data_IF_625415637368
#
_entry.id   IF_625415637368
#
_cell.length_a   1.000
_cell.length_b   1.000
_cell.length_c   1.000
_cell.angle_alpha   90.00
_cell.angle_beta   90.00
_cell.angle_gamma   90.00
#
_symmetry.space_group_name_H-M   'P 1'
#
loop_
_entity.id
_entity.type
_entity.pdbx_description
1 polymer ?
#
# COMPACT_ATOMS: atom_id res chain seq x y z
N UNK A 1 17.69 -33.71 25.91
CA UNK A 1 16.10 -33.11 25.43
C UNK A 1 15.47 -34.23 25.16
N UNK A 2 14.31 -34.47 26.33
CA UNK A 2 13.48 -35.92 26.18
C UNK A 2 12.51 -35.18 24.70
N UNK A 3 12.27 -36.49 24.47
CA UNK A 3 12.05 -36.57 23.01
C UNK A 3 9.93 -36.61 23.05
N UNK A 4 9.31 -36.19 24.19
CA UNK A 4 8.19 -36.22 24.46
C UNK A 4 7.56 -35.14 25.16
N UNK A 5 8.26 -34.03 25.32
CA UNK A 5 7.73 -33.11 25.90
C UNK A 5 6.53 -32.36 25.35
N UNK A 6 5.13 -32.62 25.94
CA UNK A 6 3.87 -32.42 25.49
C UNK A 6 3.58 -31.32 24.65
N UNK A 7 4.73 -30.22 25.02
CA UNK A 7 4.37 -28.69 24.25
C UNK A 7 5.13 -28.94 22.75
N UNK A 8 5.61 -30.05 22.59
CA UNK A 8 6.45 -29.81 21.08
C UNK A 8 5.25 -30.34 19.85
N UNK A 9 5.62 -29.25 18.93
CA UNK A 9 5.38 -29.46 17.49
C UNK A 9 4.76 -30.83 17.03
N UNK A 10 2.83 -30.90 16.63
CA UNK A 10 2.91 -32.29 16.82
C UNK A 10 3.50 -32.75 14.97
N UNK A 11 4.26 -31.94 13.89
CA UNK A 11 4.45 -32.37 13.13
C UNK A 11 5.41 -33.04 12.51
N UNK A 12 5.13 -33.82 11.68
CA UNK A 12 6.27 -35.38 11.45
C UNK A 12 6.92 -35.03 10.32
N UNK A 13 8.16 -34.72 10.27
CA UNK A 13 8.91 -34.53 8.76
C UNK A 13 9.48 -36.04 8.66
N UNK A 14 10.13 -36.29 7.43
CA UNK A 14 11.27 -37.70 7.16
C UNK A 14 11.92 -37.38 7.89
N UNK A 15 12.45 -36.49 8.73
CA UNK A 15 13.46 -36.50 9.72
C UNK A 15 13.10 -37.03 11.08
N UNK A 16 11.82 -37.16 11.30
CA UNK A 16 10.36 -37.53 12.26
C UNK A 16 10.25 -35.78 13.13
N UNK A 17 9.75 -36.27 14.64
CA UNK A 17 8.89 -35.17 15.06
C UNK A 17 9.59 -33.70 15.00
N UNK A 18 9.08 -32.57 14.01
CA UNK A 18 9.72 -30.96 14.98
C UNK A 18 10.00 -30.85 16.10
N UNK A 19 11.29 -30.46 16.10
CA UNK A 19 12.07 -30.00 17.72
C UNK A 19 11.91 -28.98 18.21
N UNK A 20 10.89 -28.12 17.09
CA UNK A 20 10.28 -27.05 18.13
C UNK A 20 9.06 -26.85 18.94
N UNK A 21 8.71 -26.20 20.03
CA UNK A 21 7.65 -25.71 20.47
C UNK A 21 6.50 -25.58 19.77
N UNK A 22 5.12 -26.11 20.56
CA UNK A 22 3.81 -25.47 20.00
C UNK A 22 3.62 -23.93 20.14
N UNK A 23 2.88 -23.29 19.32
CA UNK A 23 2.31 -21.96 20.27
C UNK A 23 1.38 -22.30 21.84
N UNK A 24 1.11 -21.39 22.20
CA UNK A 24 0.73 -21.53 23.44
C UNK A 24 -1.24 -21.49 22.65
N UNK A 25 -2.08 -23.18 23.44
CA UNK A 25 -3.14 -23.36 22.65
C UNK A 25 -3.16 -23.87 21.15
N UNK A 26 -1.84 -23.65 20.64
CA UNK A 26 -1.48 -24.46 18.95
C UNK A 26 -1.39 -26.20 19.45
N UNK A 27 -1.37 -26.70 17.52
CA UNK A 27 -0.91 -27.87 17.66
C UNK A 27 0.43 -27.95 17.37
N UNK A 28 0.93 -27.11 16.75
CA UNK A 28 1.90 -26.34 15.79
C UNK A 28 3.09 -25.67 16.72
N UNK A 29 3.86 -25.56 16.14
CA UNK A 29 5.05 -24.31 16.09
C UNK A 29 5.39 -23.68 14.90
N UNK A 30 5.30 -22.25 15.35
CA UNK A 30 5.50 -21.08 14.23
C UNK A 30 5.81 -21.20 12.81
N UNK A 31 6.31 -22.41 12.44
CA UNK A 31 6.87 -22.72 11.36
C UNK A 31 6.29 -24.05 10.62
N UNK A 32 5.16 -24.05 11.83
CA UNK A 32 4.31 -25.19 11.21
C UNK A 32 2.77 -25.05 11.50
N UNK A 33 2.72 -23.80 12.16
CA UNK A 33 0.99 -23.37 12.04
C UNK A 33 0.95 -22.55 10.80
N UNK A 34 0.01 -23.19 10.00
CA UNK A 34 -0.41 -22.57 8.94
C UNK A 34 -1.66 -21.56 9.20
N UNK A 35 -1.41 -20.65 10.32
CA UNK A 35 -1.87 -19.42 10.72
C UNK A 35 -1.26 -17.88 9.95
N UNK A 36 -1.77 -18.25 8.98
CA UNK A 36 -2.30 -17.10 8.11
C UNK A 36 -3.14 -16.41 9.15
N UNK A 37 -2.21 -15.30 9.77
CA UNK A 37 -3.32 -14.69 10.59
C UNK A 37 -4.64 -13.64 9.36
N UNK A 38 -5.62 -14.44 10.17
CA UNK A 38 -6.81 -13.12 9.35
C UNK A 38 -6.51 -11.82 8.35
N UNK A 39 -6.93 -11.78 7.55
CA UNK A 39 -7.03 -10.71 6.36
C UNK A 39 -7.37 -10.81 5.20
N UNK A 40 -8.09 -12.12 4.89
CA UNK A 40 -8.14 -13.32 3.10
C UNK A 40 -9.05 -14.07 3.47
N UNK A 41 -10.00 -14.01 3.80
CA UNK A 41 -10.86 -15.08 4.29
C UNK A 41 -11.82 -14.67 2.34
N UNK A 42 -11.28 -13.96 1.51
CA UNK A 42 -12.29 -13.40 0.24
C UNK A 42 -12.31 -13.97 -1.21
N UNK A 43 -10.87 -14.28 -0.99
CA UNK A 43 -10.38 -14.80 -2.33
C UNK A 43 -9.38 -16.33 -1.92
N UNK A 44 -10.19 -18.00 -2.18
CA UNK A 44 -10.07 -19.25 -2.09
C UNK A 44 -9.06 -19.21 -3.44
N UNK A 45 -8.32 -18.53 -4.19
CA UNK A 45 -7.33 -19.28 -4.93
C UNK A 45 -6.07 -19.83 -4.66
N UNK A 46 -6.58 -21.02 -5.17
CA UNK A 46 -5.74 -22.23 -4.95
C UNK A 46 -4.20 -21.96 -5.28
N UNK A 47 -3.63 -21.41 -6.72
CA UNK A 47 -2.68 -21.19 -6.92
C UNK A 47 -1.30 -20.62 -7.03
N UNK A 48 -0.62 -21.41 -6.10
CA UNK A 48 0.89 -20.93 -5.71
C UNK A 48 1.66 -19.82 -5.81
N UNK A 49 1.68 -19.54 -7.06
CA UNK A 49 2.05 -18.71 -7.95
C UNK A 49 1.68 -17.30 -7.66
N UNK A 50 0.13 -16.99 -7.70
CA UNK A 50 -0.54 -15.60 -7.65
C UNK A 50 -0.59 -15.39 -5.91
N UNK A 51 -0.70 -16.26 -5.13
CA UNK A 51 -0.66 -16.24 -3.42
C UNK A 51 0.76 -15.75 -3.07
N UNK A 52 2.01 -16.22 -3.68
CA UNK A 52 3.45 -14.88 -3.41
C UNK A 52 3.56 -13.94 -4.00
N UNK A 53 2.69 -13.37 -5.58
CA UNK A 53 2.58 -12.12 -5.74
C UNK A 53 2.24 -11.03 -5.00
N UNK A 54 0.65 -11.88 -4.78
CA UNK A 54 -0.15 -10.73 -3.57
C UNK A 54 0.52 -10.25 -2.19
N UNK A 55 1.54 -11.42 -1.69
CA UNK A 55 2.22 -11.09 -0.27
C UNK A 55 3.30 -10.56 -0.24
N UNK A 56 3.64 -10.28 -1.73
CA UNK A 56 5.35 -9.38 -1.82
C UNK A 56 4.34 -7.69 -2.04
N UNK A 57 3.03 -7.74 -2.69
CA UNK A 57 2.44 -6.19 -2.81
C UNK A 57 1.50 -5.73 -1.54
N UNK A 58 1.77 -6.71 -0.73
CA UNK A 58 0.46 -6.39 0.51
C UNK A 58 0.86 -5.28 1.85
N UNK A 59 1.51 -3.80 1.03
CA UNK A 59 1.79 -2.51 2.41
C UNK A 59 0.55 -1.60 2.01
N UNK A 60 -0.14 -1.05 1.87
CA UNK A 60 -0.54 0.20 2.48
C UNK A 60 -1.31 0.91 1.79
N UNK A 61 -3.02 1.86 1.42
CA UNK A 61 -3.23 2.63 1.40
C UNK A 61 -3.77 3.01 -0.23
N UNK A 62 -5.06 3.44 -0.32
CA UNK A 62 -5.80 3.21 -1.93
C UNK A 62 -5.04 3.67 -3.41
N UNK A 63 -3.65 4.63 -3.31
CA UNK A 63 -2.87 4.93 -4.14
C UNK A 63 -2.05 3.98 -4.47
N UNK A 64 -1.48 3.41 -3.78
CA UNK A 64 -0.39 2.28 -3.92
C UNK A 64 -2.10 1.07 -4.24
N UNK A 65 -3.50 0.44 -4.27
CA UNK A 65 -3.77 0.07 -4.81
C UNK A 65 -4.07 -0.25 -6.44
N UNK A 66 -3.86 1.40 -7.27
CA UNK A 66 -3.91 1.55 -8.33
C UNK A 66 -2.51 1.14 -9.26
N UNK A 67 -1.01 0.88 -8.19
CA UNK A 67 0.00 0.63 -8.62
C UNK A 67 0.26 -0.87 -8.39
N UNK A 68 -0.27 -1.50 -7.26
CA UNK A 68 -0.53 -3.11 -7.45
C UNK A 68 -1.46 -3.50 -8.07
N UNK A 69 -2.18 -2.71 -9.05
CA UNK A 69 -3.29 -3.23 -9.93
C UNK A 69 -2.31 -3.34 -11.20
N UNK A 70 -1.58 -2.22 -11.73
CA UNK A 70 -0.61 -2.32 -12.45
C UNK A 70 0.69 -3.87 -12.45
N UNK A 71 1.07 -3.79 -10.93
CA UNK A 71 1.71 -5.06 -11.27
C UNK A 71 1.06 -6.19 -11.52
N UNK A 72 0.08 -6.18 -10.86
CA UNK A 72 -0.76 -7.82 -10.86
C UNK A 72 -0.93 -7.62 -12.54
N UNK A 73 -1.58 -6.68 -13.20
CA UNK A 73 -1.96 -6.79 -15.23
C UNK A 73 -0.62 -7.11 -15.45
N UNK A 74 0.45 -6.81 -14.72
CA UNK A 74 2.00 -6.81 -15.57
C UNK A 74 1.90 -8.37 -15.39
N UNK A 75 1.97 -8.43 -14.27
CA UNK A 75 2.56 -10.70 -13.57
C UNK A 75 1.60 -11.49 -14.54
N UNK A 76 0.68 -11.13 -15.40
CA UNK A 76 -0.60 -11.95 -15.73
C UNK A 76 0.33 -11.48 -17.35
N UNK A 77 0.48 -10.50 -17.64
CA UNK A 77 0.85 -10.55 -19.06
C UNK A 77 1.97 -11.73 -19.06
N UNK A 78 2.61 -11.22 -18.02
CA UNK A 78 4.32 -12.37 -18.20
C UNK A 78 3.32 -13.60 -18.13
N UNK A 79 2.92 -14.39 -17.33
CA UNK A 79 2.56 -15.67 -16.88
C UNK A 79 1.98 -16.08 -18.46
N UNK A 80 1.13 -15.01 -19.08
CA UNK A 80 0.55 -15.66 -20.40
C UNK A 80 2.16 -15.95 -21.55
N UNK A 81 2.83 -14.70 -21.65
CA UNK A 81 3.98 -15.14 -22.34
C UNK A 81 5.09 -15.85 -22.04
N UNK A 82 4.95 -16.20 -21.05
CA UNK A 82 5.67 -17.17 -20.72
C UNK A 82 5.25 -18.54 -20.50
N UNK A 83 3.88 -18.67 -20.87
CA UNK A 83 3.31 -19.70 -21.13
C UNK A 83 3.58 -20.33 -22.72
N UNK A 84 3.73 -19.76 -23.21
CA UNK A 84 4.05 -20.06 -25.25
C UNK A 84 4.68 -20.65 -25.35
N UNK A 85 5.01 -22.10 -25.54
CA UNK A 85 6.06 -23.00 -26.04
C UNK A 85 6.33 -22.57 -27.75
N UNK A 86 5.22 -22.10 -28.64
CA UNK A 86 5.20 -22.16 -29.82
C UNK A 86 4.65 -20.98 -30.94
N UNK A 87 4.95 -20.46 -32.04
CA UNK A 87 4.86 -19.91 -32.46
C UNK A 87 3.80 -19.43 -33.34
N UNK A 88 2.59 -20.55 -33.38
CA UNK A 88 1.14 -20.54 -33.44
C UNK A 88 0.26 -20.15 -32.33
N UNK A 89 1.25 -20.60 -30.99
CA UNK A 89 0.34 -20.31 -29.82
C UNK A 89 0.64 -18.70 -29.59
N UNK A 90 2.08 -18.28 -29.65
CA UNK A 90 1.98 -16.73 -29.97
C UNK A 90 1.34 -16.13 -30.84
N UNK A 91 0.83 -16.48 -32.58
CA UNK A 91 0.11 -15.57 -33.04
C UNK A 91 -1.61 -15.69 -32.24
N UNK A 92 -2.12 -16.77 -31.66
CA UNK A 92 -3.41 -16.77 -30.90
C UNK A 92 -3.33 -16.13 -29.89
N UNK A 93 -2.28 -15.80 -28.82
CA UNK A 93 -2.37 -14.78 -27.52
C UNK A 93 -1.97 -13.55 -27.93
N UNK A 94 -1.64 -13.21 -29.17
CA UNK A 94 -1.86 -11.64 -29.58
C UNK A 94 -3.02 -10.83 -29.03
N UNK A 95 -3.92 -10.99 -29.26
CA UNK A 95 -5.17 -10.23 -28.88
C UNK A 95 -4.98 -10.06 -27.73
N UNK A 96 -4.81 -11.16 -26.68
CA UNK A 96 -4.68 -10.80 -25.41
C UNK A 96 -3.46 -10.22 -24.49
N UNK A 97 -2.75 -10.60 -25.16
CA UNK A 97 -1.25 -9.69 -24.75
C UNK A 97 -1.48 -8.26 -24.95
N UNK A 98 -2.12 -8.36 -26.59
CA UNK A 98 -2.22 -6.02 -26.93
C UNK A 98 -3.28 -5.57 -25.44
N UNK A 99 -4.35 -6.40 -25.42
CA UNK A 99 -5.58 -5.97 -24.30
C UNK A 99 -4.98 -5.73 -22.71
N UNK A 100 -3.89 -6.89 -22.53
CA UNK A 100 -3.30 -6.47 -21.50
C UNK A 100 -2.36 -5.41 -21.32
N UNK A 101 -1.60 -4.83 -22.28
CA UNK A 101 -0.54 -4.02 -22.28
C UNK A 101 -1.77 -2.64 -22.67
N UNK A 102 -2.93 -2.66 -23.36
CA UNK A 102 -3.81 -1.32 -23.15
C UNK A 102 -4.50 -1.23 -21.91
N UNK A 103 -4.43 -2.53 -21.37
CA UNK A 103 -5.33 -2.16 -19.83
C UNK A 103 -3.89 -2.05 -18.79
N UNK A 104 -2.65 -2.18 -19.02
CA UNK A 104 -2.01 -1.49 -18.01
C UNK A 104 -1.42 0.18 -18.52
N UNK A 105 -1.67 0.15 -19.91
CA UNK A 105 -1.13 1.98 -19.98
C UNK A 105 -2.35 2.29 -19.74
N UNK A 106 -4.02 1.81 -19.52
CA UNK A 106 -4.60 2.91 -19.00
C UNK A 106 -4.78 2.92 -17.57
N UNK A 107 -3.81 2.27 -16.84
CA UNK A 107 -4.04 1.97 -15.40
C UNK A 107 -3.08 3.09 -15.32
N UNK A 108 -1.92 2.85 -15.83
CA UNK A 108 -0.56 4.04 -15.79
C UNK A 108 -1.08 5.60 -16.01
N UNK A 109 -1.93 5.55 -16.91
CA UNK A 109 -2.24 7.31 -17.07
C UNK A 109 -3.33 7.56 -16.02
N UNK A 110 -4.40 6.82 -14.95
CA UNK A 110 -4.83 7.07 -14.50
C UNK A 110 -4.60 7.23 -13.25
N UNK A 111 -3.40 6.57 -12.61
CA UNK A 111 -2.63 6.72 -11.53
C UNK A 111 -1.65 7.68 -11.73
N UNK A 112 -0.83 8.15 -13.02
CA UNK A 112 -0.45 9.53 -13.10
C UNK A 112 -1.63 10.76 -12.76
N UNK A 113 -2.67 10.75 -13.33
CA UNK A 113 -3.93 12.16 -13.74
C UNK A 113 -4.34 11.95 -11.94
N UNK A 114 -4.61 10.73 -11.27
CA UNK A 114 -4.74 10.64 -9.75
C UNK A 114 -3.45 11.32 -8.69
N UNK A 115 -1.93 11.59 -9.23
CA UNK A 115 -0.72 11.79 -9.32
C UNK A 115 -0.62 13.48 -9.24
N UNK A 116 -1.27 14.24 -10.72
CA UNK A 116 -1.39 14.91 -10.78
C UNK A 116 -2.32 15.86 -10.00
N UNK A 117 -3.32 15.21 -9.88
CA UNK A 117 -4.85 15.70 -8.82
C UNK A 117 -4.84 15.97 -7.67
N UNK A 118 -3.84 15.34 -6.81
CA UNK A 118 -3.34 14.98 -5.81
C UNK A 118 -2.58 15.85 -5.43
N UNK A 119 -1.38 15.68 -6.52
CA UNK A 119 -0.53 17.30 -6.48
C UNK A 119 -0.87 18.52 -6.68
N UNK A 120 -1.98 18.52 -7.32
CA UNK A 120 -2.90 19.96 -7.37
C UNK A 120 -3.95 20.60 -6.47
N UNK A 121 -4.01 19.48 -5.36
CA UNK A 121 -5.25 19.56 -4.46
C UNK A 121 -4.26 20.62 -3.04
N UNK A 122 -2.94 20.69 -3.00
CA UNK A 122 -2.34 21.56 -2.11
C UNK A 122 -0.98 22.09 -3.09
N UNK A 123 -1.49 22.63 -3.84
CA UNK A 123 -0.56 23.45 -4.42
C UNK A 123 0.02 24.86 -3.84
N UNK A 124 1.32 25.07 -3.59
CA UNK A 124 1.96 26.23 -2.46
C UNK A 124 0.77 27.67 -2.54
N UNK A 125 0.28 27.61 -3.61
CA UNK A 125 -0.76 28.48 -3.75
C UNK A 125 -1.75 28.83 -3.15
N UNK A 126 -2.20 27.71 -3.32
CA UNK A 126 -3.67 27.10 -2.79
C UNK A 126 -3.06 26.92 -1.12
N UNK A 127 -2.46 26.18 -0.92
CA UNK A 127 -2.05 26.48 0.39
C UNK A 127 -1.86 27.84 1.56
N UNK A 128 -1.18 28.70 0.42
CA UNK A 128 -0.83 29.95 1.02
C UNK A 128 -2.31 30.85 0.89
N UNK A 129 -3.19 30.84 0.35
CA UNK A 129 -5.07 30.91 -0.06
C UNK A 129 -5.47 30.78 1.23
N UNK A 130 -5.46 29.35 1.33
CA UNK A 130 -5.96 29.27 2.97
C UNK A 130 -5.56 29.58 4.03
N UNK A 131 -4.25 29.31 3.95
CA UNK A 131 -3.48 30.49 5.25
C UNK A 131 -4.07 31.94 5.31
N UNK A 132 -4.33 32.33 4.15
CA UNK A 132 -4.68 33.95 4.61
C UNK A 132 -6.23 33.64 4.82
N UNK A 133 -7.13 33.11 4.45
CA UNK A 133 -8.40 33.14 4.60
C UNK A 133 -8.67 32.58 5.88
N UNK A 134 -7.56 31.79 6.66
CA UNK A 134 -8.06 31.21 8.35
C UNK A 134 -7.37 32.64 9.06
N UNK A 135 -6.02 33.34 8.73
CA UNK A 135 -5.46 34.69 9.46
C UNK A 135 -6.86 35.52 10.03
N UNK A 136 -7.47 36.05 8.16
CA UNK A 136 -8.32 36.75 8.16
C UNK A 136 -9.91 36.17 9.22
N UNK A 137 -10.22 35.02 9.42
CA UNK A 137 -11.16 34.80 9.89
C UNK A 137 -10.47 34.73 11.43
N UNK A 138 -9.59 34.96 12.17
CA UNK A 138 -9.14 34.55 13.32
C UNK A 138 -8.67 36.13 13.85
N UNK A 139 -8.58 37.38 13.10
CA UNK A 139 -8.02 38.77 12.71
C UNK A 139 -9.36 39.26 13.36
N UNK A 140 -10.54 38.53 12.75
CA UNK A 140 -11.72 38.62 12.89
C UNK A 140 -12.52 38.50 14.57
N UNK A 141 -12.13 37.43 14.52
CA UNK A 141 -12.90 36.81 15.62
C UNK A 141 -12.20 37.14 17.07
N UNK A 142 -10.57 38.26 16.86
CA UNK A 142 -9.96 38.51 17.79
C UNK A 142 -10.12 40.11 17.94
N UNK A 143 -11.41 40.83 17.13
CA UNK A 143 -10.79 42.53 17.09
C UNK A 143 -11.24 43.44 18.40
N UNK A 144 -11.90 42.39 18.64
CA UNK A 144 -12.18 43.51 20.41
C UNK A 144 -11.36 43.14 21.64
N UNK A 145 -10.03 42.24 20.89
CA UNK A 145 -8.63 41.68 22.23
C UNK A 145 -7.83 43.24 22.08
N UNK A 146 -7.65 43.31 23.56
CA UNK A 146 -6.42 44.18 23.85
C UNK A 146 -5.24 42.99 23.23
N UNK A 147 -4.05 43.66 22.28
CA UNK A 147 -3.28 43.43 21.85
C UNK A 147 -3.19 42.57 20.55
N UNK A 148 -4.65 42.32 20.10
CA UNK A 148 -5.49 41.63 18.85
C UNK A 148 -3.87 41.51 17.66
N UNK A 149 -3.26 42.73 17.43
CA UNK A 149 -2.33 42.59 16.03
C UNK A 149 -1.12 42.06 16.48
N UNK A 150 -0.99 41.63 17.89
CA UNK A 150 0.57 41.13 18.39
C UNK A 150 0.05 39.16 18.13
N UNK A 151 -1.14 38.88 18.80
CA UNK A 151 -2.32 37.53 18.28
C UNK A 151 -2.02 37.70 17.09
N UNK A 152 -2.49 38.15 16.39
CA UNK A 152 -2.61 37.80 14.61
C UNK A 152 -1.34 37.29 13.98
N UNK A 153 -0.10 38.44 14.43
CA UNK A 153 1.16 37.98 13.98
C UNK A 153 1.63 37.14 14.13
N UNK A 154 1.63 36.76 15.53
CA UNK A 154 2.24 35.03 16.40
C UNK A 154 1.29 34.15 15.35
N UNK A 155 -0.04 34.09 15.55
CA UNK A 155 -0.54 33.00 14.63
C UNK A 155 -0.64 33.04 13.17
N UNK A 156 -0.31 33.91 12.54
CA UNK A 156 0.47 34.07 10.91
C UNK A 156 1.60 33.07 11.32
N UNK A 157 2.71 33.85 11.46
CA UNK A 157 3.84 33.39 12.22
C UNK A 157 3.48 31.44 11.98
N UNK A 158 2.99 31.60 13.03
CA UNK A 158 3.22 29.94 13.25
C UNK A 158 2.35 29.20 11.96
N UNK A 159 1.47 29.73 11.69
CA UNK A 159 0.71 28.68 10.58
C UNK A 159 1.43 28.34 9.09
N UNK A 160 1.96 30.13 9.41
CA UNK A 160 2.93 29.79 7.87
C UNK A 160 4.53 28.93 8.05
N UNK A 161 5.46 28.94 9.63
CA UNK A 161 6.35 27.83 9.40
C UNK A 161 5.67 26.29 9.64
N UNK A 162 4.42 26.42 9.82
CA UNK A 162 3.51 24.51 9.57
C UNK A 162 3.43 24.29 8.32
N UNK A 163 3.17 25.48 7.80
CA UNK A 163 3.27 24.80 6.23
C UNK A 163 4.60 24.77 5.63
N UNK A 164 5.37 25.34 6.30
CA UNK A 164 7.07 24.93 5.41
C UNK A 164 7.74 23.68 6.24
N UNK A 165 7.15 23.58 7.54
CA UNK A 165 7.60 21.70 7.81
C UNK A 165 7.05 21.14 7.15
N UNK A 166 5.81 21.17 6.92
CA UNK A 166 5.42 20.13 6.17
C UNK A 166 5.53 19.74 4.25
N UNK A 167 6.17 21.09 3.74
CA UNK A 167 6.91 20.99 3.24
C UNK A 167 8.09 19.82 3.18
N UNK A 168 8.83 19.99 3.84
CA UNK A 168 10.29 19.33 3.81
C UNK A 168 9.78 18.26 4.53
N UNK A 169 8.61 17.62 4.66
CA UNK A 169 8.73 16.34 4.77
C UNK A 169 8.08 15.14 3.85
N UNK A 170 7.92 15.93 2.38
CA UNK A 170 6.68 15.54 1.60
C UNK A 170 7.96 15.51 0.55
N UNK A 171 9.32 15.92 0.25
CA UNK A 171 10.28 15.76 -0.37
C UNK A 171 11.29 14.20 -0.68
N UNK A 172 10.92 13.37 0.03
CA UNK A 172 12.29 12.26 0.82
C UNK A 172 11.30 10.95 0.29
#
# INVERSE_FOLDING_TARGET
MDANAPNRCQRVTVGGQCTKEALPGAKYCDSHTVSRGNEMSHYLITGKLLGDAARRHAGVNEIKSLRDEIALTRATVEILVNSIETQAELTAAMPRIHAGVLAIEKLVNTCHQMEVKLGVLLDKAALLTLAQTIINIISEAVKDLPQRDQIVERVAADILEAIAKQENKSGV
#
